data_IF_089473485527
#
_entry.id   IF_089473485527
#
_cell.length_a   1.000
_cell.length_b   1.000
_cell.length_c   1.000
_cell.angle_alpha   90.00
_cell.angle_beta   90.00
_cell.angle_gamma   90.00
#
_symmetry.space_group_name_H-M   'P 1'
#
loop_
_entity.id
_entity.type
_entity.pdbx_description
1 polymer ?
#
# COMPACT_ATOMS: atom_id res chain seq x y z
N UNK A 1 2.99 10.52 4.39
CA UNK A 1 4.13 10.76 4.71
C UNK A 1 4.09 9.91 6.10
N UNK A 2 5.29 9.49 6.48
CA UNK A 2 5.42 8.35 7.75
C UNK A 2 5.28 9.22 8.75
N UNK A 3 4.40 8.25 9.51
CA UNK A 3 3.36 9.06 11.16
C UNK A 3 4.78 9.44 11.87
N UNK A 4 5.88 8.64 12.14
CA UNK A 4 6.69 9.52 13.16
C UNK A 4 7.35 10.25 12.27
N UNK A 5 7.76 10.57 11.59
CA UNK A 5 8.22 12.10 10.44
C UNK A 5 7.45 12.78 10.43
N UNK A 6 6.10 12.77 10.09
CA UNK A 6 5.14 13.81 10.22
C UNK A 6 4.62 14.15 11.38
N UNK A 7 4.82 13.26 12.98
CA UNK A 7 3.85 14.09 14.30
C UNK A 7 5.43 14.25 14.79
N UNK A 8 6.34 13.62 14.87
CA UNK A 8 7.30 14.25 15.70
C UNK A 8 8.91 14.36 15.29
N UNK A 9 8.83 14.53 13.46
CA UNK A 9 10.24 15.43 12.84
C UNK A 9 10.40 13.86 13.02
N UNK A 10 10.62 13.10 13.32
CA UNK A 10 12.15 12.26 12.71
C UNK A 10 12.45 11.96 11.94
N UNK A 11 13.38 12.55 11.03
CA UNK A 11 14.30 11.80 9.67
C UNK A 11 14.83 10.82 10.22
N UNK A 12 14.25 9.29 9.52
CA UNK A 12 15.01 7.73 9.67
C UNK A 12 15.00 7.61 7.75
N UNK A 13 15.93 6.34 7.99
CA UNK A 13 15.55 5.26 6.80
C UNK A 13 14.37 4.64 6.64
N UNK A 14 13.56 4.57 7.42
CA UNK A 14 12.28 4.43 7.61
C UNK A 14 11.18 4.83 7.51
N UNK A 15 11.62 5.71 6.97
CA UNK A 15 10.84 7.62 7.15
C UNK A 15 10.58 7.15 5.54
N UNK A 16 12.34 6.77 4.53
CA UNK A 16 12.11 6.65 3.22
C UNK A 16 11.05 5.36 2.60
N UNK A 17 11.31 4.31 3.26
CA UNK A 17 11.11 3.21 3.19
C UNK A 17 9.05 2.82 3.49
N UNK A 18 8.56 3.99 4.25
CA UNK A 18 7.55 3.88 4.10
C UNK A 18 6.60 4.87 2.75
N UNK A 19 7.66 5.73 2.46
CA UNK A 19 7.54 6.66 1.61
C UNK A 19 7.34 5.76 -0.38
N UNK A 20 8.80 5.16 0.18
CA UNK A 20 8.53 4.13 -1.00
C UNK A 20 7.24 3.28 -1.29
N UNK A 21 7.00 2.78 0.14
CA UNK A 21 5.19 1.91 0.04
C UNK A 21 4.24 2.27 -0.56
N UNK A 22 3.98 3.79 -0.04
CA UNK A 22 3.00 4.74 -0.48
C UNK A 22 3.27 4.82 -2.21
N UNK A 23 4.54 5.26 -3.13
CA UNK A 23 4.99 4.92 -4.29
C UNK A 23 4.66 3.89 -4.98
N UNK A 24 4.91 2.88 -4.23
CA UNK A 24 4.45 1.29 -4.57
C UNK A 24 3.08 1.27 -5.27
N UNK A 25 2.73 1.76 -4.16
CA UNK A 25 1.04 1.56 -4.30
C UNK A 25 0.50 2.77 -5.50
N UNK A 26 0.92 3.97 -5.56
CA UNK A 26 0.28 4.48 -6.51
C UNK A 26 0.94 4.13 -7.93
N UNK A 27 2.01 3.61 -8.37
CA UNK A 27 2.67 2.51 -9.47
C UNK A 27 1.61 1.54 -10.13
N UNK A 28 1.29 0.80 -8.62
CA UNK A 28 -0.17 -0.38 -9.27
C UNK A 28 -1.25 -0.21 -9.10
N UNK A 29 -1.59 1.07 -8.85
CA UNK A 29 -3.36 2.01 -8.83
C UNK A 29 -3.28 2.68 -10.06
N UNK A 30 -2.17 3.37 -10.53
CA UNK A 30 -2.09 4.50 -11.61
C UNK A 30 -2.82 5.60 -10.78
N UNK A 31 -2.83 5.77 -9.39
CA UNK A 31 -3.92 6.53 -8.71
C UNK A 31 -2.69 7.45 -7.90
N UNK A 32 -2.60 8.73 -7.89
CA UNK A 32 -2.49 9.45 -6.57
C UNK A 32 -2.68 9.25 -5.51
N UNK A 33 -1.86 9.26 -4.22
CA UNK A 33 -2.16 8.85 -3.05
C UNK A 33 -3.01 10.18 -2.34
N UNK A 34 -3.02 11.00 -2.72
CA UNK A 34 -3.74 12.09 -2.51
C UNK A 34 -4.91 12.55 -3.28
N UNK A 35 -5.80 11.67 -4.09
CA UNK A 35 -6.58 11.96 -5.11
C UNK A 35 -7.78 12.74 -4.54
N UNK A 36 -7.62 13.92 -4.65
CA UNK A 36 -8.85 15.11 -3.87
C UNK A 36 -9.89 15.24 -4.68
N UNK A 37 -10.69 13.95 -4.51
CA UNK A 37 -12.13 14.10 -4.47
C UNK A 37 -12.73 15.18 -3.96
N UNK A 38 -13.53 16.10 -3.98
CA UNK A 38 -14.29 17.12 -3.38
C UNK A 38 -15.01 17.03 -2.05
N UNK A 39 -14.26 17.71 -0.93
CA UNK A 39 -14.77 17.97 -0.26
C UNK A 39 -15.27 16.91 0.63
N UNK A 40 -14.94 16.21 1.41
CA UNK A 40 -15.82 15.55 2.52
C UNK A 40 -14.78 13.86 2.91
N UNK A 41 -14.59 13.00 1.96
CA UNK A 41 -13.68 11.59 1.57
C UNK A 41 -12.68 11.20 1.43
N UNK A 42 -11.95 12.09 1.80
CA UNK A 42 -10.20 11.56 1.15
C UNK A 42 -9.93 10.45 1.52
N UNK A 43 -10.17 9.32 0.76
CA UNK A 43 -9.40 7.64 0.95
C UNK A 43 -8.29 7.62 0.48
N UNK A 44 -7.23 7.03 1.54
CA UNK A 44 -5.77 6.96 1.20
C UNK A 44 -5.50 5.75 0.45
N UNK A 45 -4.88 5.58 -0.55
CA UNK A 45 -4.72 4.40 -1.35
C UNK A 45 -4.17 3.32 -0.12
N UNK A 46 -3.71 3.83 0.81
CA UNK A 46 -3.00 2.65 2.14
C UNK A 46 -4.18 2.24 2.80
N UNK A 47 -5.05 2.56 3.08
CA UNK A 47 -6.63 2.25 3.26
C UNK A 47 -7.40 1.60 2.45
N UNK A 48 -7.21 1.24 1.24
CA UNK A 48 -8.05 0.93 0.26
C UNK A 48 -6.98 -0.18 -0.28
N UNK A 49 -6.20 -0.28 -0.32
CA UNK A 49 -5.16 -1.80 -0.11
C UNK A 49 -5.48 -2.79 0.91
N UNK A 50 -5.34 -1.83 2.11
CA UNK A 50 -5.41 -2.71 2.98
C UNK A 50 -7.35 -3.30 3.29
N UNK A 51 -8.20 -2.69 3.25
CA UNK A 51 -9.29 -3.19 2.74
C UNK A 51 -9.67 -4.64 1.82
N UNK A 52 -8.98 -4.09 0.73
CA UNK A 52 -8.58 -5.59 -0.56
C UNK A 52 -7.78 -6.12 -0.29
N UNK A 53 -7.01 -6.12 0.93
CA UNK A 53 -6.31 -7.48 1.20
C UNK A 53 -7.05 -8.24 2.36
N UNK A 54 -7.87 -7.76 2.93
CA UNK A 54 -8.79 -8.44 3.94
C UNK A 54 -9.88 -9.26 3.03
N UNK A 55 -10.27 -8.58 1.98
CA UNK A 55 -11.11 -9.24 1.11
C UNK A 55 -10.90 -10.48 0.36
N UNK A 56 -9.56 -10.61 0.23
CA UNK A 56 -8.70 -11.26 -0.65
C UNK A 56 -8.51 -10.69 -1.99
N UNK A 57 -8.75 -9.72 -2.21
CA UNK A 57 -8.96 -8.98 -3.88
C UNK A 57 -7.99 -8.13 -4.29
N UNK A 58 -6.98 -7.96 -3.85
CA UNK A 58 -5.88 -7.18 -4.38
C UNK A 58 -5.68 -7.13 -5.48
N UNK A 59 -6.09 -7.51 -6.37
CA UNK A 59 -5.93 -7.18 -8.02
C UNK A 59 -7.15 -6.02 -8.25
N UNK A 60 -8.11 -5.65 -7.33
CA UNK A 60 -9.34 -4.76 -7.89
C UNK A 60 -8.23 -3.21 -7.42
N UNK A 61 -7.11 -3.37 -6.71
CA UNK A 61 -6.17 -2.39 -6.94
C UNK A 61 -5.43 -1.87 -8.16
N UNK A 62 -5.13 -3.01 -8.87
CA UNK A 62 -4.48 -2.86 -10.48
C UNK A 62 -4.92 -1.74 -11.30
N UNK A 63 -4.09 -0.56 -11.71
CA UNK A 63 -4.65 0.27 -12.75
C UNK A 63 -5.53 -0.48 -13.86
N UNK A 64 -7.02 -0.18 -14.52
CA UNK A 64 -7.43 -0.43 -15.29
C UNK A 64 -6.80 -0.36 -16.39
N UNK A 65 -6.13 0.46 -16.74
CA UNK A 65 -5.81 1.22 -17.97
C UNK A 65 -4.67 -0.07 -18.74
N UNK A 66 -4.15 -0.80 -17.76
CA UNK A 66 -3.29 -2.06 -18.02
C UNK A 66 -3.81 -3.23 -18.44
N UNK A 67 -5.17 -3.07 -18.18
CA UNK A 67 -6.16 -4.59 -18.89
C UNK A 67 -5.73 -5.95 -18.73
N UNK A 68 -5.24 -6.29 -18.72
CA UNK A 68 -4.71 -7.92 -18.40
C UNK A 68 -2.93 -8.16 -18.92
N UNK A 69 -2.13 -6.91 -19.37
CA UNK A 69 -0.79 -6.56 -19.72
C UNK A 69 -0.43 -6.25 -18.26
N UNK A 70 -0.04 -7.37 -17.45
CA UNK A 70 0.77 -7.80 -15.97
C UNK A 70 0.86 -8.82 -15.46
N UNK A 71 1.75 -9.02 -14.83
CA UNK A 71 1.73 -10.55 -14.17
C UNK A 71 1.07 -10.75 -12.52
N UNK A 72 0.70 -11.38 -12.58
CA UNK A 72 -0.94 -11.01 -11.43
C UNK A 72 -0.15 -11.34 -10.17
N UNK A 73 0.92 -12.46 -10.00
CA UNK A 73 1.90 -12.75 -8.99
C UNK A 73 3.06 -11.42 -8.57
N UNK A 74 3.21 -11.00 -9.72
CA UNK A 74 4.78 -10.13 -9.94
C UNK A 74 3.36 -8.70 -9.09
N UNK A 75 2.41 -8.60 -9.18
CA UNK A 75 1.34 -7.38 -8.90
C UNK A 75 1.34 -7.44 -7.48
N UNK A 76 0.79 -8.74 -7.42
CA UNK A 76 0.49 -9.36 -5.62
C UNK A 76 1.72 -9.45 -4.81
N UNK A 77 2.66 -9.51 -5.36
CA UNK A 77 3.63 -9.46 -4.62
C UNK A 77 4.13 -7.68 -4.34
N UNK A 78 4.29 -6.73 -5.54
CA UNK A 78 4.35 -5.63 -5.31
C UNK A 78 3.65 -5.12 -4.18
N UNK A 79 2.40 -5.03 -3.71
CA UNK A 79 1.18 -4.98 -3.12
C UNK A 79 1.51 -5.39 -1.89
N UNK A 80 1.81 -6.59 -1.38
CA UNK A 80 2.28 -7.27 -0.29
C UNK A 80 3.40 -6.59 0.43
N UNK A 81 4.61 -6.08 -0.55
CA UNK A 81 5.91 -5.13 -0.04
C UNK A 81 5.69 -3.60 0.29
N UNK A 82 4.85 -3.27 -0.45
CA UNK A 82 3.88 -1.86 -0.31
C UNK A 82 3.44 -1.39 1.35
N UNK A 83 2.55 -2.97 1.50
CA UNK A 83 1.38 -2.73 2.10
C UNK A 83 2.52 -3.02 3.45
N UNK A 84 3.57 -3.73 3.71
CA UNK A 84 4.71 -3.87 4.80
C UNK A 84 5.83 -3.00 4.80
N UNK A 85 6.11 -2.12 3.69
CA UNK A 85 6.56 -0.74 3.71
C UNK A 85 5.87 0.19 4.64
N UNK A 86 4.65 0.26 4.18
CA UNK A 86 3.71 0.85 4.85
C UNK A 86 3.09 1.14 5.88
N UNK A 87 3.44 -0.15 6.78
CA UNK A 87 3.11 -0.01 8.37
C UNK A 87 3.54 1.15 9.19
N UNK A 88 2.66 1.37 9.94
CA UNK A 88 2.74 2.47 10.98
C UNK A 88 3.57 2.40 12.18
N UNK A 89 4.25 0.90 12.07
CA UNK A 89 5.07 1.08 13.25
C UNK A 89 6.74 0.74 12.15
N UNK A 90 7.49 1.96 12.62
CA UNK A 90 8.46 2.03 11.97
C UNK A 90 9.66 0.37 12.07
N UNK A 91 9.19 -0.30 12.91
CA UNK A 91 10.08 -0.85 13.52
C UNK A 91 9.97 -2.57 12.62
N UNK A 92 8.59 -2.76 11.99
CA UNK A 92 8.08 -4.00 11.42
C UNK A 92 8.66 -3.95 9.96
N UNK A 93 8.98 -2.18 9.59
CA UNK A 93 9.09 -2.17 7.88
C UNK A 93 10.54 -2.70 7.53
N UNK A 94 10.96 -3.21 6.59
CA UNK A 94 11.41 -4.06 5.87
C UNK A 94 12.92 -3.05 5.71
N UNK A 95 14.34 -3.12 5.24
CA UNK A 95 15.60 -2.54 5.14
C UNK A 95 15.07 -2.71 3.73
N UNK A 96 16.14 -1.24 3.11
CA UNK A 96 15.62 -1.08 1.72
C UNK A 96 16.41 -2.17 0.78
N UNK A 97 17.66 -2.83 1.14
CA UNK A 97 17.92 -3.98 0.61
C UNK A 97 16.94 -5.07 0.29
N UNK A 98 16.68 -5.42 1.94
CA UNK A 98 15.44 -6.62 1.89
C UNK A 98 14.23 -5.98 0.68
N UNK A 99 13.79 -4.83 0.95
CA UNK A 99 12.57 -4.69 -0.61
C UNK A 99 13.29 -4.91 -1.57
N UNK A 100 14.82 -4.45 -2.24
CA UNK A 100 14.87 -5.22 -2.87
C UNK A 100 15.00 -6.96 -3.34
N UNK A 101 15.18 -7.14 -2.60
CA UNK A 101 15.62 -8.72 -2.82
C UNK A 101 14.07 -9.11 -2.88
N UNK A 102 13.44 -8.99 -1.82
CA UNK A 102 11.62 -9.35 -2.17
C UNK A 102 11.10 -9.26 -4.09
N UNK A 103 11.45 -7.36 -4.21
CA UNK A 103 10.78 -7.27 -5.38
C UNK A 103 11.63 -8.59 -6.65
N UNK A 104 13.06 -8.69 -6.34
CA UNK A 104 13.82 -9.60 -7.25
C UNK A 104 13.50 -11.12 -7.07
N UNK A 105 12.64 -11.64 -6.34
CA UNK A 105 11.74 -13.00 -6.05
C UNK A 105 13.02 -13.60 -5.44
N UNK A 106 13.92 -12.81 -4.82
CA UNK A 106 15.10 -13.52 -4.21
C UNK A 106 14.84 -14.05 -2.78
N UNK A 107 13.62 -12.99 -2.01
CA UNK A 107 13.47 -13.17 -0.64
C UNK A 107 11.74 -13.30 -0.79
N UNK A 108 11.23 -14.15 0.44
CA UNK A 108 9.75 -14.40 0.36
C UNK A 108 9.23 -12.50 1.24
N UNK A 109 8.09 -12.57 0.91
CA UNK A 109 7.61 -11.52 1.66
C UNK A 109 6.85 -12.38 3.06
N UNK A 110 7.27 -11.93 3.94
CA UNK A 110 7.04 -12.07 5.20
C UNK A 110 4.99 -12.06 5.49
N UNK A 111 4.24 -13.22 5.32
CA UNK A 111 3.01 -13.03 5.56
C UNK A 111 2.60 -11.99 7.20
N UNK A 112 2.88 -10.84 7.20
CA UNK A 112 2.38 -10.24 8.46
C UNK A 112 1.30 -10.59 8.77
N UNK A 113 0.25 -11.38 9.38
CA UNK A 113 -0.64 -11.58 10.15
C UNK A 113 -1.08 -10.08 10.87
N UNK A 114 -1.97 -9.18 10.21
CA UNK A 114 -2.02 -8.09 10.45
C UNK A 114 -3.39 -8.48 11.55
N UNK A 115 -3.19 -8.36 12.45
CA UNK A 115 -3.86 -8.40 13.83
C UNK A 115 -5.00 -7.30 13.80
N UNK A 116 -6.38 -7.75 13.06
CA UNK A 116 -7.36 -7.03 13.18
C UNK A 116 -7.89 -5.66 13.73
N UNK A 117 -7.34 -4.46 12.97
CA UNK A 117 -7.41 -3.22 12.92
C UNK A 117 -8.87 -3.00 12.03
N UNK A 118 -10.02 -3.23 12.30
CA UNK A 118 -11.46 -2.84 12.38
C UNK A 118 -11.62 -1.20 12.29
N UNK A 119 -11.43 -0.84 10.92
CA UNK A 119 -12.05 0.56 10.87
C UNK A 119 -12.91 -0.08 9.35
N UNK A 120 -13.68 -0.09 9.92
CA UNK A 120 -15.54 -0.58 8.59
C UNK A 120 -15.15 0.79 7.70
N UNK A 121 -14.66 0.39 6.59
CA UNK A 121 -14.60 1.58 5.42
C UNK A 121 -16.10 1.37 5.00
N UNK A 122 -17.01 2.48 4.45
CA UNK A 122 -18.35 3.25 4.14
C UNK A 122 -18.75 2.42 2.46
N UNK A 123 -19.40 1.56 2.53
CA UNK A 123 -19.44 0.48 1.02
C UNK A 123 -19.65 2.42 -0.20
N UNK A 124 -20.20 3.37 0.23
CA UNK A 124 -20.02 4.41 -0.62
C UNK A 124 -18.83 4.90 -0.99
N UNK A 125 -17.91 4.63 -0.25
CA UNK A 125 -15.94 4.80 -0.14
C UNK A 125 -15.38 3.68 -1.39
N UNK A 126 -15.80 2.48 -0.95
CA UNK A 126 -15.63 1.52 -1.86
C UNK A 126 -15.82 1.78 -3.25
N UNK A 127 -17.13 1.76 -3.58
CA UNK A 127 -17.26 2.25 -4.99
C UNK A 127 -16.92 3.60 -5.65
N UNK A 128 -16.34 4.40 -5.11
CA UNK A 128 -15.58 5.28 -5.98
C UNK A 128 -14.00 5.09 -6.35
N UNK A 129 -13.79 4.18 -5.56
CA UNK A 129 -11.94 3.70 -5.71
C UNK A 129 -12.22 2.55 -7.39
N UNK A 130 -13.33 2.04 -7.19
CA UNK A 130 -13.05 1.12 -8.82
C UNK A 130 -13.66 1.87 -9.84
N UNK A 131 -13.91 3.13 -9.66
CA UNK A 131 -13.48 4.43 -10.84
C UNK A 131 -12.00 4.83 -11.62
#
# INVERSE_FOLDING_TARGET
>A
MAPEYAMRGYLTDKADVYSLGIVALEIVSGKSNTSHRAKEDTIYLLDWALFLKEEGTLLDLVDPSLGQDYNEEEVITMINVALLCSDVSSAVRPTMSSVVSMLEGKAAVQDFDIADKSKSMDEHKIARLKR
#
